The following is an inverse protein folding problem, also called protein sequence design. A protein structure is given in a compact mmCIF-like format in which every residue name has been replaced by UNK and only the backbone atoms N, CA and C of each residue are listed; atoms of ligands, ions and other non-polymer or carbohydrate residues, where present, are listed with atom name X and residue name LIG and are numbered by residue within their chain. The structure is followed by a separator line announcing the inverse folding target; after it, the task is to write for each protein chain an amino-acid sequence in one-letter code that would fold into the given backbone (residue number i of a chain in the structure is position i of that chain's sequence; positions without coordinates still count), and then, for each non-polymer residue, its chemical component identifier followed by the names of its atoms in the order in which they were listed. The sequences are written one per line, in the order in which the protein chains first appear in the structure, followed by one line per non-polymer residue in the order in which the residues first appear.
data_IF_053471466096
#
_entry.id   IF_053471466096
#
_cell.length_a   1.000
_cell.length_b   1.000
_cell.length_c   1.000
_cell.angle_alpha   90.00
_cell.angle_beta   90.00
_cell.angle_gamma   90.00
#
_symmetry.space_group_name_H-M   'P 1'
#
loop_
_entity.id
_entity.type
_entity.pdbx_description
1 polymer ?
#
# COMPACT_ATOMS: atom_id res chain seq x y z
N UNK A 1 -68.68 37.20 91.44
CA UNK A 1 -68.31 38.18 90.41
C UNK A 1 -67.53 37.10 89.65
N UNK A 2 -68.39 36.42 88.92
CA UNK A 2 -68.35 35.44 88.37
C UNK A 2 -68.49 35.41 86.23
N UNK A 3 -68.99 36.02 85.95
CA UNK A 3 -69.52 36.21 84.50
C UNK A 3 -68.47 37.13 83.93
N UNK A 4 -67.80 37.67 84.48
CA UNK A 4 -66.99 38.54 83.41
C UNK A 4 -65.23 37.80 84.12
N UNK A 5 -65.28 36.82 84.17
CA UNK A 5 -63.96 35.87 84.08
C UNK A 5 -64.81 34.83 82.41
N UNK A 6 -65.56 34.18 82.10
CA UNK A 6 -65.71 33.56 81.32
C UNK A 6 -65.74 34.21 79.92
N UNK A 7 -65.95 35.26 79.70
CA UNK A 7 -65.84 36.64 78.79
C UNK A 7 -64.70 36.44 78.40
N UNK A 8 -63.88 37.04 79.37
CA UNK A 8 -62.27 36.59 79.47
C UNK A 8 -61.77 35.35 78.83
N UNK A 9 -61.93 34.47 79.00
CA UNK A 9 -61.77 33.38 78.60
C UNK A 9 -62.05 32.80 77.24
N UNK A 10 -63.46 32.82 76.94
CA UNK A 10 -64.03 32.93 75.33
C UNK A 10 -62.97 33.76 74.79
N UNK A 11 -63.03 34.93 75.01
CA UNK A 11 -62.29 35.63 73.89
C UNK A 11 -60.79 35.21 73.56
N UNK A 12 -60.12 34.79 75.14
CA UNK A 12 -59.46 34.54 74.63
C UNK A 12 -59.26 33.19 73.73
N UNK A 13 -59.97 32.55 74.01
CA UNK A 13 -59.63 31.31 73.17
C UNK A 13 -60.26 31.29 71.54
N UNK A 14 -61.20 32.66 71.45
CA UNK A 14 -61.09 32.89 69.77
C UNK A 14 -59.90 33.48 69.42
N UNK A 15 -59.13 34.32 70.06
CA UNK A 15 -58.18 34.95 69.84
C UNK A 15 -56.80 33.58 69.02
N UNK A 16 -56.86 32.98 70.03
CA UNK A 16 -56.22 31.75 70.14
C UNK A 16 -56.62 30.37 68.77
N UNK A 17 -57.86 30.88 67.97
CA UNK A 17 -57.80 29.99 66.53
C UNK A 17 -58.12 30.73 65.98
N UNK A 18 -58.27 32.18 66.08
CA UNK A 18 -57.96 33.09 65.09
C UNK A 18 -56.56 32.96 64.49
N UNK A 19 -55.49 32.87 65.77
CA UNK A 19 -54.09 32.81 65.84
C UNK A 19 -53.65 31.37 65.16
N UNK A 20 -54.39 30.45 64.77
CA UNK A 20 -54.21 29.06 64.29
C UNK A 20 -54.28 28.85 63.10
N UNK A 21 -55.81 29.62 62.54
CA UNK A 21 -56.20 29.66 61.52
C UNK A 21 -54.73 30.47 60.48
N UNK A 22 -54.80 31.79 61.41
CA UNK A 22 -53.60 32.31 60.63
C UNK A 22 -52.13 31.92 60.44
N UNK A 23 -51.90 30.68 61.18
CA UNK A 23 -50.42 30.19 60.97
C UNK A 23 -51.28 28.89 60.19
N UNK A 24 -51.90 28.24 59.98
CA UNK A 24 -52.58 27.00 59.28
C UNK A 24 -52.02 27.51 57.63
N UNK A 25 -52.93 29.08 57.51
CA UNK A 25 -52.93 29.44 55.92
C UNK A 25 -51.26 29.97 55.27
N UNK A 26 -50.69 30.51 56.66
CA UNK A 26 -49.07 30.44 56.41
C UNK A 26 -48.21 29.20 55.99
N UNK A 27 -48.67 27.96 56.22
CA UNK A 27 -47.75 26.88 56.20
C UNK A 27 -48.44 26.55 54.72
N UNK A 28 -49.75 26.67 54.52
CA UNK A 28 -50.75 25.92 53.40
C UNK A 28 -49.51 27.11 52.52
N UNK A 29 -49.82 28.67 52.88
CA UNK A 29 -48.83 29.03 51.15
C UNK A 29 -47.60 28.56 51.27
N UNK A 30 -46.43 28.37 52.17
CA UNK A 30 -45.36 27.68 52.23
C UNK A 30 -45.55 26.41 51.51
N UNK A 31 -46.04 25.76 52.11
CA UNK A 31 -46.07 24.28 51.35
C UNK A 31 -46.58 24.14 49.88
N UNK A 32 -47.29 25.34 49.38
CA UNK A 32 -47.28 25.19 47.95
C UNK A 32 -46.51 25.64 47.40
N UNK A 33 -45.92 26.94 47.76
CA UNK A 33 -44.47 27.66 47.03
C UNK A 33 -43.30 26.19 47.25
N UNK A 34 -43.22 25.40 47.60
CA UNK A 34 -42.48 24.43 48.17
C UNK A 34 -42.84 23.31 47.03
N UNK A 35 -43.80 23.36 46.74
CA UNK A 35 -44.28 22.23 45.83
C UNK A 35 -43.85 23.13 44.40
N UNK A 36 -44.76 23.87 44.17
CA UNK A 36 -44.42 24.55 42.74
C UNK A 36 -42.72 24.62 42.82
N UNK A 37 -42.01 24.91 43.47
CA UNK A 37 -40.55 24.98 43.66
C UNK A 37 -39.79 23.43 42.90
N UNK A 38 -40.02 22.69 43.78
CA UNK A 38 -39.94 21.05 43.80
C UNK A 38 -40.38 20.42 42.52
N UNK A 39 -41.34 20.82 41.51
CA UNK A 39 -41.71 20.44 40.06
C UNK A 39 -41.02 21.30 39.14
N UNK A 40 -40.31 22.41 39.29
CA UNK A 40 -40.27 22.92 38.54
C UNK A 40 -38.43 22.73 38.48
N UNK A 41 -37.76 22.02 39.70
CA UNK A 41 -36.56 21.76 40.00
C UNK A 41 -36.50 20.02 38.89
N UNK A 42 -37.39 19.59 39.09
CA UNK A 42 -37.62 18.19 38.39
C UNK A 42 -38.12 18.55 36.81
N UNK A 43 -38.39 19.23 36.32
CA UNK A 43 -38.68 19.52 35.16
C UNK A 43 -37.42 20.09 34.71
N UNK A 44 -36.81 20.96 35.40
CA UNK A 44 -35.73 21.15 34.93
C UNK A 44 -34.60 19.97 34.99
N UNK A 45 -34.37 19.14 35.71
CA UNK A 45 -33.21 18.42 35.63
C UNK A 45 -33.84 17.36 34.70
N UNK A 46 -35.36 17.02 34.20
CA UNK A 46 -35.68 15.95 32.99
C UNK A 46 -35.08 16.46 31.89
N UNK A 47 -35.34 18.09 31.87
CA UNK A 47 -34.91 18.81 30.54
C UNK A 47 -33.13 18.54 30.38
N UNK A 48 -32.16 18.26 31.14
CA UNK A 48 -31.00 18.40 31.27
C UNK A 48 -30.93 17.72 31.04
N UNK A 49 -31.54 16.36 31.73
CA UNK A 49 -30.62 14.99 31.48
C UNK A 49 -31.32 14.26 29.94
N UNK A 50 -32.31 14.64 29.58
CA UNK A 50 -32.65 14.21 28.31
C UNK A 50 -31.48 14.76 27.17
N UNK A 51 -30.86 16.39 27.75
CA UNK A 51 -29.95 17.17 27.01
C UNK A 51 -28.77 16.39 27.23
N UNK A 52 -28.42 16.18 28.11
CA UNK A 52 -27.17 15.00 28.36
C UNK A 52 -27.02 13.92 27.94
N UNK A 53 -28.26 12.88 27.48
CA UNK A 53 -28.58 11.76 26.85
C UNK A 53 -28.43 12.08 25.27
N UNK A 54 -28.68 12.75 24.98
CA UNK A 54 -28.30 13.21 22.97
C UNK A 54 -26.78 13.40 23.02
N UNK A 55 -26.23 14.14 23.84
CA UNK A 55 -24.58 14.41 23.91
C UNK A 55 -24.05 13.46 23.82
N UNK A 56 -23.96 12.49 24.95
CA UNK A 56 -23.72 11.25 24.90
C UNK A 56 -23.68 9.90 23.81
N UNK A 57 -25.33 10.56 23.48
CA UNK A 57 -25.12 9.03 22.26
C UNK A 57 -24.34 9.63 20.49
N UNK A 58 -24.73 11.17 21.07
CA UNK A 58 -23.77 12.27 19.47
C UNK A 58 -22.24 11.69 19.96
N UNK A 59 -21.47 11.90 21.00
CA UNK A 59 -20.21 11.24 21.43
C UNK A 59 -19.59 10.13 21.15
N UNK A 60 -20.96 8.95 21.55
CA UNK A 60 -20.76 7.57 21.23
C UNK A 60 -20.97 7.27 19.35
N UNK A 61 -21.46 7.96 18.75
CA UNK A 61 -21.56 7.64 17.25
C UNK A 61 -20.29 8.45 16.80
N UNK A 62 -19.64 9.85 17.21
CA UNK A 62 -18.65 10.51 16.59
C UNK A 62 -17.43 8.98 16.85
N UNK A 63 -17.48 8.95 18.33
CA UNK A 63 -16.23 7.93 18.75
C UNK A 63 -16.47 6.83 17.54
N UNK A 64 -17.56 5.62 17.78
CA UNK A 64 -17.26 4.73 16.81
C UNK A 64 -16.74 5.12 14.67
N UNK A 65 -17.58 6.08 14.26
CA UNK A 65 -17.08 6.95 12.97
C UNK A 65 -15.32 7.20 13.14
N UNK A 66 -14.79 7.48 14.33
CA UNK A 66 -13.54 8.06 14.62
C UNK A 66 -12.97 6.52 14.43
N UNK A 67 -12.94 5.84 15.09
CA UNK A 67 -12.31 4.65 15.14
C UNK A 67 -12.34 3.73 13.77
N UNK A 68 -13.47 3.58 12.86
CA UNK A 68 -13.51 3.36 11.57
C UNK A 68 -12.91 3.90 10.73
N UNK A 69 -12.47 5.20 10.87
CA UNK A 69 -11.87 6.07 9.84
C UNK A 69 -9.85 5.50 10.75
N UNK A 70 -10.06 5.30 11.56
CA UNK A 70 -8.56 4.91 12.43
C UNK A 70 -8.33 3.27 11.48
N UNK A 71 -9.36 2.52 11.63
CA UNK A 71 -8.63 1.06 10.79
C UNK A 71 -8.53 1.68 9.46
N UNK A 72 -9.47 2.44 8.61
CA UNK A 72 -9.32 2.78 7.75
C UNK A 72 -7.86 2.97 7.32
N UNK A 73 -7.56 4.17 8.02
CA UNK A 73 -5.89 5.12 7.66
C UNK A 73 -4.67 3.55 8.12
N UNK A 74 -4.91 2.80 8.85
CA UNK A 74 -4.06 1.86 9.42
C UNK A 74 -3.95 0.50 8.13
N UNK A 75 -5.04 0.44 7.61
CA UNK A 75 -5.02 -0.12 6.29
C UNK A 75 -4.49 0.31 5.44
N UNK A 76 -4.63 1.54 4.87
CA UNK A 76 -4.16 2.10 3.85
C UNK A 76 -2.65 2.56 4.31
N UNK A 77 -2.25 2.36 5.32
CA UNK A 77 -1.03 2.84 5.52
C UNK A 77 -0.19 1.35 5.28
N UNK A 78 -0.64 0.16 5.43
CA UNK A 78 0.02 -1.20 5.33
C UNK A 78 0.10 -1.16 3.70
N UNK A 79 -1.01 -1.08 3.38
CA UNK A 79 -1.30 -1.12 1.34
C UNK A 79 -0.10 -0.27 1.09
N UNK A 80 0.08 1.04 1.67
CA UNK A 80 1.20 1.90 0.96
C UNK A 80 2.62 1.39 1.18
N UNK A 81 2.97 0.73 2.88
CA UNK A 81 4.19 0.31 2.51
C UNK A 81 4.59 -1.36 1.87
N UNK A 82 3.10 -1.78 1.96
CA UNK A 82 3.06 -3.21 0.79
C UNK A 82 3.83 -2.75 -0.98
N UNK A 83 3.25 -1.75 -1.37
CA UNK A 83 3.09 -1.41 -2.38
C UNK A 83 4.55 -0.30 -2.51
N UNK A 84 5.29 0.45 -1.93
CA UNK A 84 6.65 1.26 -1.53
C UNK A 84 7.50 -0.36 -1.68
N UNK A 85 7.49 -1.28 -0.69
CA UNK A 85 8.80 -2.13 -1.14
C UNK A 85 8.58 -2.77 -2.52
N UNK A 86 7.25 -3.46 -2.73
CA UNK A 86 7.46 -3.92 -4.40
C UNK A 86 8.00 -2.88 -5.26
N UNK A 87 7.78 -1.50 -4.96
CA UNK A 87 8.10 -0.75 -6.15
C UNK A 87 10.02 -0.66 -6.15
N UNK A 88 10.49 -0.76 -4.97
CA UNK A 88 11.84 -1.25 -4.29
C UNK A 88 12.31 -2.18 -4.93
N UNK A 89 11.21 -3.26 -5.08
CA UNK A 89 11.82 -4.89 -5.52
C UNK A 89 11.97 -4.74 -7.32
N UNK A 90 11.09 -4.16 -8.12
CA UNK A 90 11.23 -3.73 -8.82
C UNK A 90 12.58 -3.09 -9.31
N UNK A 91 12.40 -1.97 -8.85
CA UNK A 91 13.84 -0.97 -9.37
C UNK A 91 14.67 -1.86 -8.87
N UNK A 92 15.38 -2.31 -7.99
CA UNK A 92 16.26 -3.19 -7.46
C UNK A 92 16.26 -4.54 -8.57
N UNK A 93 15.41 -4.96 -9.05
CA UNK A 93 15.81 -6.07 -10.36
C UNK A 93 15.69 -5.91 -11.48
N UNK A 94 15.03 -4.18 -11.72
CA UNK A 94 15.66 -4.23 -13.61
C UNK A 94 16.66 -3.43 -13.42
N UNK A 95 17.53 -2.84 -12.31
CA UNK A 95 18.89 -1.97 -12.45
C UNK A 95 19.97 -3.75 -12.32
N UNK A 96 19.27 -4.85 -11.44
CA UNK A 96 20.33 -5.56 -11.61
C UNK A 96 19.85 -6.37 -13.09
N UNK A 97 19.34 -6.38 -13.88
CA UNK A 97 18.99 -6.84 -15.28
C UNK A 97 19.95 -5.78 -16.05
N UNK A 98 19.37 -4.84 -16.16
CA UNK A 98 20.43 -3.44 -16.81
C UNK A 98 21.44 -3.58 -16.21
N UNK A 99 22.47 -4.10 -15.40
CA UNK A 99 23.87 -4.22 -15.05
C UNK A 99 24.18 -5.59 -15.77
N UNK A 100 23.80 -6.86 -15.60
CA UNK A 100 23.61 -8.19 -16.33
C UNK A 100 23.98 -7.84 -17.93
N UNK A 101 22.50 -7.53 -18.36
CA UNK A 101 22.77 -6.53 -19.48
C UNK A 101 24.42 -5.96 -20.25
N UNK A 102 24.60 -5.07 -19.67
CA UNK A 102 25.71 -4.36 -19.24
C UNK A 102 27.15 -4.86 -19.97
N UNK A 103 27.21 -6.13 -18.69
CA UNK A 103 28.40 -6.51 -18.66
C UNK A 103 28.33 -8.05 -19.74
N UNK A 104 27.12 -8.52 -19.88
CA UNK A 104 26.98 -9.31 -20.98
C UNK A 104 27.37 -8.87 -22.24
N UNK A 105 26.91 -6.98 -23.01
CA UNK A 105 27.41 -6.56 -24.35
C UNK A 105 29.22 -6.35 -24.13
N UNK A 106 29.80 -6.27 -22.71
CA UNK A 106 31.08 -5.76 -22.80
C UNK A 106 31.80 -7.04 -23.30
N UNK A 107 31.14 -7.86 -22.72
CA UNK A 107 32.14 -9.87 -22.73
C UNK A 107 31.99 -9.72 -24.44
N UNK A 108 30.69 -9.60 -24.97
CA UNK A 108 30.75 -10.23 -26.04
C UNK A 108 31.47 -8.92 -26.95
N UNK A 109 31.42 -7.80 -26.53
CA UNK A 109 32.21 -6.41 -27.28
C UNK A 109 34.33 -6.88 -27.59
N UNK A 110 34.35 -7.25 -25.81
CA UNK A 110 35.61 -8.02 -26.09
C UNK A 110 35.86 -9.42 -27.01
N UNK A 111 34.48 -10.16 -26.80
CA UNK A 111 35.16 -11.24 -27.91
C UNK A 111 35.05 -11.02 -29.46
N UNK A 112 34.33 -10.16 -29.98
CA UNK A 112 34.31 -9.81 -31.02
C UNK A 112 35.65 -8.96 -31.67
N UNK A 113 36.69 -8.74 -30.92
CA UNK A 113 37.71 -7.61 -30.64
C UNK A 113 38.88 -8.69 -30.56
N UNK A 114 38.27 -9.52 -30.16
CA UNK A 114 39.32 -11.04 -29.94
C UNK A 114 39.98 -11.57 -30.97
N UNK A 115 38.57 -11.87 -31.41
CA UNK A 115 38.36 -13.38 -32.63
C UNK A 115 37.86 -12.12 -34.35
N UNK A 116 37.92 -10.99 -34.08
CA UNK A 116 37.70 -10.41 -35.18
C UNK A 116 36.43 -10.64 -35.79
N UNK A 117 35.54 -11.16 -35.26
CA UNK A 117 34.16 -11.63 -35.60
C UNK A 117 32.62 -10.74 -35.49
N UNK A 118 32.29 -10.22 -36.54
CA UNK A 118 31.43 -9.08 -36.26
C UNK A 118 29.34 -9.80 -36.49
N UNK A 119 28.45 -9.86 -35.68
CA UNK A 119 27.38 -10.46 -36.06
C UNK A 119 26.28 -9.33 -36.11
N UNK A 120 25.64 -9.91 -37.38
CA UNK A 120 24.42 -8.85 -38.17
C UNK A 120 23.23 -8.78 -36.80
N UNK A 121 23.09 -7.62 -36.61
CA UNK A 121 21.94 -7.63 -34.98
C UNK A 121 20.44 -7.43 -36.52
N UNK A 122 20.46 -7.50 -37.36
CA UNK A 122 19.32 -6.59 -38.79
C UNK A 122 18.94 -8.00 -38.91
N UNK A 123 19.69 -9.12 -38.73
CA UNK A 123 19.17 -10.37 -39.06
C UNK A 123 18.28 -10.97 -38.98
N UNK A 124 17.30 -11.97 -39.52
CA UNK A 124 15.90 -12.51 -39.27
C UNK A 124 16.44 -13.44 -37.73
N UNK A 125 15.35 -13.16 -37.32
CA UNK A 125 15.34 -13.91 -35.73
C UNK A 125 16.05 -15.27 -35.45
N UNK A 126 15.92 -16.20 -36.78
CA UNK A 126 15.54 -17.35 -36.99
C UNK A 126 17.14 -17.90 -37.46
N UNK A 127 18.19 -16.80 -38.10
CA UNK A 127 19.18 -17.04 -38.15
C UNK A 127 20.33 -15.90 -37.80
N UNK A 128 21.58 -16.54 -37.91
CA UNK A 128 23.01 -16.11 -37.20
C UNK A 128 23.32 -15.55 -38.43
N UNK A 129 24.03 -14.65 -38.64
CA UNK A 129 24.47 -13.99 -39.46
C UNK A 129 25.60 -12.90 -39.15
N UNK A 130 26.67 -12.69 -39.70
CA UNK A 130 28.08 -12.14 -40.01
C UNK A 130 29.57 -12.26 -40.78
N UNK A 131 30.10 -11.69 -40.46
CA UNK A 131 31.45 -11.88 -41.05
C UNK A 131 32.78 -11.90 -39.63
N UNK A 132 33.69 -12.89 -40.58
CA UNK A 132 34.74 -13.41 -39.32
C UNK A 132 35.99 -12.36 -40.22
N UNK A 133 36.68 -11.45 -39.73
CA UNK A 133 38.15 -11.12 -40.66
C UNK A 133 39.51 -12.11 -40.21
N UNK A 134 39.87 -12.31 -41.30
CA UNK A 134 41.21 -12.92 -40.99
C UNK A 134 41.98 -12.06 -41.04
N UNK A 135 42.94 -11.66 -40.12
CA UNK A 135 43.77 -10.54 -40.89
C UNK A 135 45.58 -11.56 -40.59
N UNK A 136 45.95 -11.64 -41.79
CA UNK A 136 47.31 -12.05 -41.91
C UNK A 136 48.38 -10.83 -42.16
N UNK A 137 49.79 -11.11 -41.71
CA UNK A 137 50.73 -10.32 -42.01
C UNK A 137 50.82 -9.74 -43.48
N UNK A 138 50.35 -10.16 -44.71
CA UNK A 138 50.03 -8.94 -45.77
C UNK A 138 48.51 -9.17 -46.33
N UNK A 139 47.66 -9.58 -46.05
CA UNK A 139 46.37 -9.16 -46.13
C UNK A 139 45.32 -9.85 -44.94
N UNK A 140 44.03 -8.60 -45.12
CA UNK A 140 42.80 -9.05 -44.73
C UNK A 140 41.94 -9.21 -45.03
N UNK A 141 41.24 -10.65 -45.16
CA UNK A 141 39.99 -11.57 -45.95
C UNK A 141 38.67 -11.43 -44.70
N UNK A 142 37.25 -11.14 -45.54
CA UNK A 142 36.32 -11.14 -45.04
C UNK A 142 35.86 -12.33 -45.40
N UNK A 143 35.10 -13.42 -44.47
CA UNK A 143 34.79 -14.44 -44.12
C UNK A 143 33.17 -14.56 -43.82
N UNK A 144 31.91 -14.13 -44.92
CA UNK A 144 30.58 -14.12 -44.52
C UNK A 144 30.31 -15.16 -43.96
N UNK A 145 29.57 -15.58 -43.01
CA UNK A 145 29.03 -16.77 -42.68
C UNK A 145 27.41 -16.45 -41.88
N UNK A 146 26.37 -17.26 -42.44
CA UNK A 146 24.58 -17.17 -42.41
C UNK A 146 24.67 -18.92 -41.88
N UNK A 147 23.95 -18.95 -40.73
CA UNK A 147 23.57 -20.73 -40.46
C UNK A 147 22.30 -20.26 -39.75
N UNK A 148 21.77 -21.22 -39.73
CA UNK A 148 20.38 -21.35 -39.02
C UNK A 148 20.81 -22.11 -36.91
N UNK A 149 20.39 -21.65 -36.15
CA UNK A 149 21.12 -21.88 -34.63
C UNK A 149 20.40 -23.09 -34.37
N UNK A 150 19.56 -23.97 -34.71
CA UNK A 150 18.69 -25.14 -34.45
C UNK A 150 19.01 -26.41 -35.43
N UNK A 151 19.70 -25.53 -36.39
CA UNK A 151 19.60 -26.73 -37.75
C UNK A 151 21.28 -27.60 -37.66
N UNK A 152 22.21 -26.93 -36.32
CA UNK A 152 23.62 -27.26 -36.76
C UNK A 152 24.11 -27.59 -35.08
N UNK A 153 25.07 -28.65 -35.07
CA UNK A 153 25.99 -28.71 -33.74
C UNK A 153 26.81 -27.73 -33.66
N UNK A 154 27.20 -27.06 -31.76
CA UNK A 154 28.23 -26.51 -31.96
C UNK A 154 29.43 -26.48 -32.63
N UNK A 155 29.74 -27.69 -33.11
CA UNK A 155 31.40 -28.19 -33.69
C UNK A 155 31.00 -27.48 -35.37
N UNK A 156 30.05 -28.07 -35.93
CA UNK A 156 29.36 -27.63 -37.07
C UNK A 156 29.31 -25.82 -37.06
N UNK A 157 29.09 -25.28 -35.99
CA UNK A 157 28.67 -23.63 -36.12
C UNK A 157 30.22 -23.35 -35.83
N UNK A 158 31.26 -23.64 -35.49
CA UNK A 158 32.52 -23.14 -35.58
C UNK A 158 33.17 -23.54 -36.91
N UNK A 159 33.04 -24.62 -37.45
CA UNK A 159 34.08 -24.50 -38.70
C UNK A 159 33.16 -23.78 -39.46
N UNK A 160 31.59 -23.83 -39.91
CA UNK A 160 30.80 -22.56 -40.73
C UNK A 160 31.66 -21.24 -40.28
N UNK A 161 32.07 -20.86 -38.95
CA UNK A 161 32.15 -19.58 -38.72
C UNK A 161 34.15 -18.66 -38.92
N UNK A 162 34.51 -20.15 -38.17
CA UNK A 162 36.70 -19.70 -37.77
C UNK A 162 36.87 -21.07 -38.84
N UNK A 163 36.40 -21.90 -39.38
CA UNK A 163 37.33 -22.84 -40.43
C UNK A 163 38.26 -23.75 -38.77
N UNK A 164 39.58 -23.49 -39.57
CA UNK A 164 40.74 -23.99 -38.87
C UNK A 164 41.36 -22.86 -37.97
N UNK A 165 40.93 -21.87 -37.62
CA UNK A 165 41.46 -20.80 -37.20
C UNK A 165 41.60 -20.78 -35.80
N UNK A 166 42.54 -21.33 -34.76
CA UNK A 166 43.63 -21.39 -33.84
C UNK A 166 42.95 -20.42 -33.08
N UNK A 167 42.86 -18.66 -33.11
CA UNK A 167 42.59 -17.51 -32.14
C UNK A 167 41.33 -17.95 -31.81
N UNK A 168 40.11 -18.15 -32.53
CA UNK A 168 39.28 -18.60 -32.62
C UNK A 168 38.09 -19.84 -31.55
N UNK A 169 39.33 -20.87 -32.42
CA UNK A 169 38.92 -21.94 -31.81
C UNK A 169 38.97 -21.56 -29.79
N UNK A 170 39.98 -20.89 -29.60
CA UNK A 170 40.13 -20.96 -28.13
C UNK A 170 39.54 -20.06 -27.66
N UNK A 171 37.86 -19.30 -27.97
CA UNK A 171 36.89 -18.47 -27.76
C UNK A 171 35.46 -18.86 -28.08
N UNK A 172 35.58 -20.17 -29.15
CA UNK A 172 34.56 -20.61 -29.04
C UNK A 172 33.35 -20.88 -28.33
N UNK A 173 33.70 -21.70 -26.97
CA UNK A 173 32.66 -22.12 -26.06
C UNK A 173 32.48 -20.72 -25.61
N UNK A 174 32.91 -19.22 -25.41
CA UNK A 174 32.14 -17.91 -24.79
C UNK A 174 31.78 -17.46 -25.91
N UNK A 175 31.85 -17.94 -27.35
CA UNK A 175 31.00 -17.51 -28.23
C UNK A 175 29.23 -18.14 -28.29
N UNK A 176 29.38 -19.70 -28.00
CA UNK A 176 28.72 -20.53 -27.85
C UNK A 176 27.35 -20.18 -26.40
N UNK A 177 28.30 -19.66 -25.43
CA UNK A 177 27.57 -19.22 -24.11
C UNK A 177 26.88 -18.22 -23.85
N UNK A 178 27.57 -17.21 -24.64
CA UNK A 178 26.82 -15.44 -24.46
C UNK A 178 26.15 -15.65 -26.08
N UNK A 179 25.99 -16.17 -26.90
CA UNK A 179 25.27 -15.54 -28.02
C UNK A 179 24.59 -16.86 -28.47
N UNK A 180 25.12 -18.02 -29.00
CA UNK A 180 24.63 -19.03 -29.86
C UNK A 180 23.60 -19.75 -29.03
N UNK A 181 23.76 -20.19 -27.76
CA UNK A 181 22.63 -20.54 -26.96
C UNK A 181 22.38 -19.51 -26.33
N UNK A 182 22.30 -18.32 -26.43
CA UNK A 182 21.19 -17.55 -26.15
C UNK A 182 19.78 -17.33 -26.92
N UNK A 183 20.56 -17.23 -28.38
CA UNK A 183 19.69 -17.50 -29.30
C UNK A 183 18.66 -18.58 -29.89
N UNK A 184 20.18 -19.95 -29.36
CA UNK A 184 18.85 -21.00 -29.47
C UNK A 184 17.82 -21.07 -28.49
N UNK A 185 17.77 -20.95 -27.32
CA UNK A 185 17.17 -21.11 -26.35
C UNK A 185 15.69 -19.78 -26.44
N UNK A 186 15.85 -18.68 -27.31
CA UNK A 186 15.10 -18.03 -27.80
C UNK A 186 14.03 -17.97 -28.47
N UNK A 187 14.31 -19.42 -29.57
CA UNK A 187 13.98 -19.33 -30.60
C UNK A 187 13.12 -21.08 -30.17
N UNK A 188 13.85 -21.68 -29.41
CA UNK A 188 13.11 -22.62 -28.85
C UNK A 188 11.73 -22.22 -27.72
N UNK A 189 11.67 -21.27 -27.52
CA UNK A 189 10.80 -20.72 -26.25
C UNK A 189 9.64 -20.03 -27.47
N UNK A 190 9.95 -19.32 -28.34
CA UNK A 190 9.14 -18.77 -29.42
C UNK A 190 8.16 -20.04 -30.03
N UNK A 191 8.98 -21.23 -30.45
CA UNK A 191 8.06 -22.51 -30.96
C UNK A 191 7.58 -23.07 -29.98
N UNK A 192 7.52 -22.79 -28.63
CA UNK A 192 6.27 -23.73 -27.72
C UNK A 192 5.42 -22.88 -27.71
N UNK A 193 5.10 -21.69 -27.85
CA UNK A 193 4.07 -20.58 -27.28
C UNK A 193 3.43 -20.71 -28.60
N UNK A 194 3.74 -21.09 -29.33
CA UNK A 194 2.31 -21.03 -30.46
C UNK A 194 1.65 -22.17 -30.92
#
# INVERSE_FOLDING_TARGET
MLKYDYGKRIKAMINREIGLEKREVSISKLSHKYHENLTDLEDRFHDQNARYDKIKNKIKEETEKCNEIQKTIDDWKKRISEMQNEAQRCVAEAVHNRQQLIQQLDEIHTLKLATNTYINLNALPERIQGVFVQETEVHRSWHPFCFEPLSHTPEEVRQIIWGNSEKAVAYSEAWERLVFRSVREMLLQSTKGS
#
